data_IF_802009279309
#
_entry.id   IF_802009279309
#
_cell.length_a   1.000
_cell.length_b   1.000
_cell.length_c   1.000
_cell.angle_alpha   90.00
_cell.angle_beta   90.00
_cell.angle_gamma   90.00
#
_symmetry.space_group_name_H-M   'P 1'
#
loop_
_entity.id
_entity.type
_entity.pdbx_description
1 polymer ?
#
# COMPACT_ATOMS: atom_id res chain seq x y z
N UNK A 1 -6.32 17.27 8.93
CA UNK A 1 -6.46 18.20 7.86
C UNK A 1 -7.14 18.05 6.97
N UNK A 2 -7.99 18.73 6.43
CA UNK A 2 -9.27 18.16 5.34
C UNK A 2 -8.53 18.36 3.87
N UNK A 3 -7.64 17.04 3.10
CA UNK A 3 -7.35 17.45 2.31
C UNK A 3 -7.44 18.16 1.31
N UNK A 4 -7.46 19.57 0.22
CA UNK A 4 -8.53 20.11 -0.54
C UNK A 4 -8.74 18.92 -1.83
N UNK A 5 -10.41 19.18 -1.94
CA UNK A 5 -11.22 18.42 -3.05
C UNK A 5 -10.07 18.55 -4.11
N UNK A 6 -10.24 17.53 -4.66
CA UNK A 6 -9.20 17.29 -5.81
C UNK A 6 -10.95 17.87 -7.12
N UNK A 7 -10.52 18.63 -8.00
CA UNK A 7 -11.41 19.23 -8.53
C UNK A 7 -11.71 18.38 -9.79
N UNK A 8 -12.57 17.83 -10.62
CA UNK A 8 -12.74 16.96 -11.23
C UNK A 8 -12.18 17.74 -12.72
N UNK A 9 -12.25 16.96 -14.22
CA UNK A 9 -11.86 17.47 -15.26
C UNK A 9 -13.12 17.53 -15.55
N UNK A 10 -13.95 17.33 -15.31
CA UNK A 10 -15.83 18.19 -15.84
C UNK A 10 -15.83 19.46 -15.24
N UNK A 11 -15.74 19.39 -13.57
CA UNK A 11 -15.07 21.23 -13.15
C UNK A 11 -14.28 21.65 -13.23
N UNK A 12 -13.15 21.07 -13.64
CA UNK A 12 -12.10 21.95 -14.35
C UNK A 12 -12.24 22.64 -15.98
N UNK A 13 -13.20 22.34 -16.40
CA UNK A 13 -13.85 22.17 -17.91
C UNK A 13 -14.50 23.78 -17.85
N UNK A 14 -15.84 23.02 -16.61
CA UNK A 14 -17.14 24.20 -16.40
C UNK A 14 -16.08 25.60 -16.18
N UNK A 15 -15.39 25.49 -15.12
CA UNK A 15 -14.51 26.63 -14.52
C UNK A 15 -13.20 27.58 -15.51
N UNK A 16 -13.18 27.11 -16.88
CA UNK A 16 -12.73 27.60 -17.49
C UNK A 16 -10.94 26.96 -17.45
N UNK A 17 -10.66 25.57 -16.85
CA UNK A 17 -9.38 25.95 -16.74
C UNK A 17 -8.53 25.17 -18.19
N UNK A 18 -7.07 25.59 -18.22
CA UNK A 18 -6.48 25.84 -19.68
C UNK A 18 -6.74 24.14 -20.27
N UNK A 19 -6.48 23.79 -21.68
CA UNK A 19 -7.24 22.51 -22.06
C UNK A 19 -5.88 21.22 -21.48
N UNK A 20 -4.73 21.80 -21.52
CA UNK A 20 -4.13 20.74 -21.09
C UNK A 20 -3.77 20.18 -19.46
N UNK A 21 -4.61 20.99 -18.47
CA UNK A 21 -5.04 20.78 -17.29
C UNK A 21 -5.85 20.07 -16.96
N UNK A 22 -7.13 20.44 -18.20
CA UNK A 22 -8.02 19.44 -18.11
C UNK A 22 -7.58 17.98 -18.44
N UNK A 23 -6.82 17.76 -19.79
CA UNK A 23 -6.48 16.41 -20.21
C UNK A 23 -5.76 15.75 -18.89
N UNK A 24 -4.65 16.26 -18.52
CA UNK A 24 -4.06 15.60 -16.84
C UNK A 24 -4.72 15.55 -16.18
N UNK A 25 -6.22 15.82 -15.70
CA UNK A 25 -6.95 15.21 -14.64
C UNK A 25 -7.64 14.28 -15.54
N UNK A 26 -7.80 14.34 -16.67
CA UNK A 26 -8.80 13.14 -17.28
C UNK A 26 -8.04 11.84 -17.22
N UNK A 27 -7.00 12.11 -17.39
CA UNK A 27 -6.18 10.96 -16.85
C UNK A 27 -5.55 10.35 -15.61
N UNK A 28 -5.54 11.04 -15.07
CA UNK A 28 -5.20 10.89 -13.42
C UNK A 28 -6.47 10.70 -12.98
N UNK A 29 -7.51 10.64 -13.07
CA UNK A 29 -9.03 10.01 -13.12
C UNK A 29 -8.96 8.55 -14.13
N UNK A 30 -8.72 8.70 -15.14
CA UNK A 30 -8.63 7.42 -15.79
C UNK A 30 -7.94 6.45 -14.98
N UNK A 31 -6.40 6.79 -14.48
CA UNK A 31 -5.50 5.69 -14.34
C UNK A 31 -6.07 4.99 -12.49
N UNK A 32 -6.73 5.99 -11.87
CA UNK A 32 -7.45 6.25 -10.32
C UNK A 32 -8.46 5.13 -10.37
N UNK A 33 -9.82 4.98 -11.45
CA UNK A 33 -10.67 4.46 -11.56
C UNK A 33 -9.81 3.15 -11.77
N UNK A 34 -8.91 2.30 -12.62
CA UNK A 34 -7.90 1.52 -13.05
C UNK A 34 -7.47 0.85 -11.78
N UNK A 35 -7.40 1.78 -11.19
CA UNK A 35 -6.63 1.35 -9.67
C UNK A 35 -7.32 0.87 -8.79
N UNK A 36 -8.46 1.22 -8.43
CA UNK A 36 -9.74 1.20 -7.83
C UNK A 36 -10.41 0.28 -8.05
N UNK A 37 -10.43 -0.52 -9.34
CA UNK A 37 -10.94 -1.60 -9.93
C UNK A 37 -10.13 -2.88 -9.37
N UNK A 38 -8.90 -3.05 -8.78
CA UNK A 38 -7.75 -3.70 -8.94
C UNK A 38 -8.34 -4.34 -6.66
N UNK A 39 -9.10 -3.18 -6.03
CA UNK A 39 -8.98 -3.46 -4.78
C UNK A 39 -9.35 -4.80 -4.19
N UNK A 40 -11.27 -4.64 -5.00
CA UNK A 40 -11.39 -6.08 -5.05
C UNK A 40 -10.97 -7.65 -4.82
N UNK A 41 -10.07 -7.39 -6.19
CA UNK A 41 -8.96 -8.40 -6.31
C UNK A 41 -8.00 -8.75 -5.58
N UNK A 42 -7.70 -7.66 -4.78
CA UNK A 42 -6.55 -7.93 -3.64
C UNK A 42 -6.97 -8.08 -2.38
N UNK A 43 -8.40 -7.18 -2.36
CA UNK A 43 -9.48 -7.75 -1.06
C UNK A 43 -9.63 -9.31 -0.99
N UNK A 44 -9.95 -10.24 -2.45
CA UNK A 44 -10.59 -11.44 -2.23
C UNK A 44 -8.74 -11.90 -2.03
N UNK A 45 -8.19 -12.12 -2.52
CA UNK A 45 -6.55 -12.69 -3.30
C UNK A 45 -5.85 -13.00 -1.78
N UNK A 46 -6.18 -11.79 -0.39
CA UNK A 46 -5.37 -11.79 0.71
C UNK A 46 -6.28 -11.85 1.60
N UNK A 47 -7.61 -12.25 1.44
CA UNK A 47 -8.63 -12.95 2.63
C UNK A 47 -8.00 -14.20 3.50
N UNK A 48 -8.61 -13.58 4.85
CA UNK A 48 -7.91 -14.75 5.59
C UNK A 48 -6.50 -14.82 5.68
N UNK A 49 -5.87 -14.08 5.59
CA UNK A 49 -4.14 -14.15 5.56
C UNK A 49 -3.72 -14.06 7.55
N UNK A 50 -2.79 -15.07 7.62
CA UNK A 50 -2.43 -15.01 9.35
C UNK A 50 -1.87 -13.77 9.74
N UNK A 51 -2.10 -13.29 10.80
CA UNK A 51 -1.67 -12.23 11.57
C UNK A 51 0.07 -12.73 11.52
N UNK A 52 1.00 -11.82 11.22
CA UNK A 52 2.28 -12.48 11.57
C UNK A 52 2.83 -12.43 13.02
N UNK A 53 4.26 -12.50 13.21
CA UNK A 53 5.23 -12.85 14.32
C UNK A 53 5.99 -10.98 13.92
N UNK A 54 5.90 -10.43 12.82
CA UNK A 54 6.68 -9.44 12.58
C UNK A 54 5.71 -8.37 11.84
N UNK A 55 4.79 -7.63 13.08
CA UNK A 55 4.18 -6.89 13.00
C UNK A 55 4.96 -5.39 12.53
N UNK A 56 4.50 -4.38 12.16
CA UNK A 56 4.86 -2.64 11.66
C UNK A 56 5.86 -2.28 13.03
N UNK A 57 5.55 -2.54 14.37
CA UNK A 57 6.13 -1.78 15.40
C UNK A 57 7.18 -2.63 16.04
N UNK A 58 7.09 -4.42 15.49
CA UNK A 58 8.27 -5.16 15.50
C UNK A 58 9.52 -4.88 14.94
N UNK A 59 9.19 -4.73 13.35
CA UNK A 59 9.55 -4.08 12.29
C UNK A 59 10.72 -2.77 12.46
N UNK A 60 9.44 -2.07 12.93
CA UNK A 60 10.50 -0.16 13.66
C UNK A 60 11.45 -0.84 14.62
N UNK A 61 11.27 -1.87 15.95
CA UNK A 61 12.29 -2.33 16.77
C UNK A 61 12.95 -2.58 16.29
N UNK A 62 13.22 -3.91 15.35
CA UNK A 62 14.16 -4.25 14.60
C UNK A 62 15.07 -3.00 13.60
N UNK A 63 14.36 -1.98 13.43
CA UNK A 63 15.20 -1.07 12.66
C UNK A 63 16.16 0.04 13.64
N UNK A 64 15.30 0.18 15.41
CA UNK A 64 16.12 0.89 16.30
C UNK A 64 16.68 -0.04 16.77
N UNK A 65 16.63 -0.95 17.07
CA UNK A 65 17.47 -1.75 17.96
C UNK A 65 18.67 -3.13 17.85
N UNK A 66 18.11 -3.28 15.93
CA UNK A 66 18.90 -4.29 15.88
C UNK A 66 18.16 -5.74 16.27
N UNK A 67 18.42 -6.14 17.51
CA UNK A 67 18.68 -7.20 17.68
C UNK A 67 16.74 -7.22 19.15
N UNK A 68 15.69 -7.91 18.88
CA UNK A 68 14.80 -7.67 19.84
C UNK A 68 14.57 -9.07 20.94
N UNK A 69 14.49 -9.26 21.82
CA UNK A 69 13.90 -9.77 23.38
C UNK A 69 12.60 -10.76 22.84
N UNK A 70 12.25 -11.70 22.97
CA UNK A 70 10.83 -12.11 23.04
C UNK A 70 9.76 -11.35 23.94
N UNK A 71 10.26 -10.70 25.11
CA UNK A 71 9.72 -10.15 26.10
C UNK A 71 9.04 -8.72 25.54
N UNK A 72 9.94 -8.12 24.13
CA UNK A 72 10.03 -7.01 24.10
C UNK A 72 9.51 -7.03 22.70
N UNK A 73 9.46 -8.21 21.81
CA UNK A 73 8.47 -8.77 20.68
C UNK A 73 7.06 -8.78 20.69
N UNK A 74 7.05 -9.20 22.28
CA UNK A 74 5.67 -9.35 22.76
C UNK A 74 4.86 -8.05 22.88
N UNK A 75 5.66 -7.22 23.77
CA UNK A 75 5.58 -5.72 23.75
C UNK A 75 5.32 -4.77 22.37
N UNK A 76 6.09 -4.94 21.68
CA UNK A 76 6.00 -4.27 20.21
C UNK A 76 4.85 -4.75 19.80
N UNK A 77 4.62 -6.21 19.46
CA UNK A 77 3.28 -6.83 18.41
C UNK A 77 2.12 -6.56 19.62
N UNK A 78 1.80 -6.48 20.68
CA UNK A 78 0.88 -5.80 21.45
C UNK A 78 0.28 -4.36 21.07
N UNK A 79 1.61 -3.22 20.37
CA UNK A 79 0.73 -1.76 19.73
C UNK A 79 0.25 -1.98 18.56
N UNK A 80 0.34 -3.13 17.73
CA UNK A 80 -0.45 -3.52 16.55
C UNK A 80 -1.67 -4.46 16.73
N UNK A 81 -2.97 -3.99 17.51
CA UNK A 81 -3.65 -4.44 17.82
C UNK A 81 -4.86 -5.65 16.55
N UNK A 82 -4.57 -5.12 15.41
CA UNK A 82 -4.95 -5.51 14.18
C UNK A 82 -5.23 -7.32 14.21
N UNK A 83 -6.22 -7.80 13.66
CA UNK A 83 -6.14 -8.90 13.46
C UNK A 83 -6.07 -9.66 12.04
N UNK A 84 -6.44 -8.76 11.12
CA UNK A 84 -6.94 -8.71 9.72
C UNK A 84 -5.93 -7.53 9.02
N UNK A 85 -5.81 -7.70 7.72
CA UNK A 85 -4.90 -6.96 7.39
C UNK A 85 -5.58 -5.48 7.01
N UNK A 86 -7.09 -5.40 6.78
CA UNK A 86 -8.00 -4.48 6.33
C UNK A 86 -8.27 -3.00 8.11
N UNK A 87 -7.47 -3.81 9.06
CA UNK A 87 -7.79 -3.55 10.06
C UNK A 87 -6.30 -2.38 10.52
N UNK A 88 -5.66 -2.13 9.50
CA UNK A 88 -3.98 -1.75 9.20
C UNK A 88 -4.50 0.06 9.02
N UNK A 89 -4.64 0.55 10.11
CA UNK A 89 -4.89 2.08 10.05
C UNK A 89 -3.74 2.80 8.89
N UNK A 90 -4.31 3.60 8.06
CA UNK A 90 -3.80 4.66 7.04
C UNK A 90 -2.20 5.16 7.49
N UNK A 91 -2.69 5.68 8.97
CA UNK A 91 -1.37 6.44 9.48
C UNK A 91 -0.73 5.76 9.98
N UNK A 92 -0.45 4.33 10.08
CA UNK A 92 0.32 3.32 10.61
C UNK A 92 1.22 3.25 9.96
N UNK A 93 0.24 2.74 8.04
CA UNK A 93 1.13 2.76 6.90
C UNK A 93 2.14 4.24 6.54
N UNK A 94 1.86 4.89 6.20
CA UNK A 94 2.15 6.51 6.20
C UNK A 94 3.28 6.34 7.02
N UNK A 95 3.30 6.14 8.18
CA UNK A 95 4.36 6.25 9.15
C UNK A 95 5.44 5.17 9.36
N UNK A 96 5.43 4.13 8.61
CA UNK A 96 6.20 2.60 8.44
C UNK A 96 6.32 2.54 7.42
N UNK A 97 7.18 3.20 6.24
CA UNK A 97 7.31 2.92 4.97
C UNK A 97 8.74 2.19 5.23
N UNK A 98 9.78 2.13 6.33
CA UNK A 98 11.12 1.07 6.54
C UNK A 98 10.50 -0.70 6.74
N UNK A 99 9.22 -0.87 6.76
CA UNK A 99 8.19 -2.00 7.59
C UNK A 99 9.35 -2.93 6.19
N UNK A 100 9.14 -2.81 4.78
CA UNK A 100 9.39 -3.90 3.69
C UNK A 100 10.81 -4.38 3.95
N UNK A 101 11.87 -4.08 4.93
CA UNK A 101 13.16 -3.78 4.78
C UNK A 101 13.25 -4.82 6.27
N UNK A 102 12.26 -4.87 7.26
CA UNK A 102 12.45 -5.22 8.31
C UNK A 102 11.75 -6.17 8.96
N UNK A 103 10.86 -6.90 7.77
CA UNK A 103 10.04 -7.81 7.69
C UNK A 103 10.05 -9.02 7.18
N UNK A 104 9.73 -10.06 7.43
CA UNK A 104 9.74 -11.45 6.49
C UNK A 104 9.01 -11.61 5.71
N UNK A 105 8.58 -13.01 5.06
CA UNK A 105 7.42 -13.33 3.94
C UNK A 105 5.92 -13.16 4.97
N UNK A 106 5.76 -13.86 6.17
CA UNK A 106 4.74 -14.00 6.48
C UNK A 106 4.15 -12.02 6.94
N UNK A 107 5.20 -11.63 7.28
CA UNK A 107 4.89 -10.23 7.52
C UNK A 107 4.47 -9.45 6.23
N UNK A 108 5.18 -10.01 5.15
CA UNK A 108 4.85 -9.29 3.79
C UNK A 108 3.70 -9.83 3.25
N UNK A 109 3.40 -11.37 3.51
CA UNK A 109 1.98 -11.59 3.09
C UNK A 109 0.16 -11.23 3.74
N UNK A 110 0.67 -10.76 5.03
CA UNK A 110 -0.17 -9.99 5.67
C UNK A 110 -0.27 -8.20 5.54
N UNK A 111 1.01 -6.97 5.44
CA UNK A 111 0.50 -6.21 5.42
C UNK A 111 0.64 -5.69 3.77
N UNK A 112 1.21 -6.33 3.22
CA UNK A 112 1.50 -5.63 1.92
C UNK A 112 0.01 -5.56 1.15
N UNK A 113 -1.16 -6.30 1.00
CA UNK A 113 -2.68 -5.83 0.68
C UNK A 113 -2.89 -4.55 1.55
N UNK A 114 -2.82 -4.46 2.77
CA UNK A 114 -2.89 -2.95 3.03
C UNK A 114 -2.09 -1.81 2.42
N UNK A 115 -0.83 -1.58 2.30
CA UNK A 115 0.03 -0.96 1.75
C UNK A 115 -0.65 -0.89 0.68
N UNK A 116 -0.63 -1.50 -0.39
CA UNK A 116 -1.23 -1.89 -2.05
C UNK A 116 -2.75 -0.81 -1.72
N UNK A 117 -3.50 -1.54 -1.12
CA UNK A 117 -4.96 -0.86 -1.22
C UNK A 117 -4.70 1.10 -0.63
N UNK A 118 -3.58 1.12 0.00
CA UNK A 118 -3.62 2.60 0.89
C UNK A 118 -3.15 3.62 -0.98
N UNK A 119 -2.06 2.50 -0.79
CA UNK A 119 -1.69 3.25 -2.27
C UNK A 119 -2.45 3.50 -3.31
N UNK A 120 -3.09 2.12 -3.72
CA UNK A 120 -4.68 2.87 -4.89
C UNK A 120 -5.40 3.61 -4.84
N UNK A 121 -5.49 3.81 -3.41
CA UNK A 121 -6.91 4.85 -3.44
C UNK A 121 -6.38 6.13 -3.26
N UNK A 122 -5.34 6.42 -3.27
CA UNK A 122 -4.34 7.40 -3.99
C UNK A 122 -4.15 7.98 -5.28
N UNK A 123 -4.14 6.76 -5.98
CA UNK A 123 -3.23 6.60 -7.66
C UNK A 123 -3.98 8.20 -8.21
N UNK A 124 -2.84 8.50 -9.04
CA UNK A 124 -1.14 7.87 -9.12
C UNK A 124 -1.13 9.08 -8.50
N UNK A 125 -1.32 9.86 -7.50
CA UNK A 125 -0.60 10.78 -6.75
C UNK A 125 -0.67 10.36 -5.21
N UNK A 126 0.25 9.45 -5.14
CA UNK A 126 0.33 8.99 -4.04
C UNK A 126 2.74 8.96 -3.66
N UNK A 127 2.05 9.90 -2.48
CA UNK A 127 3.72 9.93 -1.72
C UNK A 127 4.50 9.31 -1.31
N UNK A 128 4.41 8.11 -1.68
CA UNK A 128 4.84 6.79 -0.54
C UNK A 128 5.14 5.75 -1.58
N UNK A 129 6.36 5.27 -2.04
CA UNK A 129 7.03 4.74 -2.26
C UNK A 129 7.45 3.25 -2.24
N UNK A 130 8.17 2.85 -1.16
CA UNK A 130 8.28 1.95 -0.48
C UNK A 130 8.21 0.98 -0.81
N UNK A 131 6.21 0.30 -1.09
CA UNK A 131 5.56 -0.41 -1.59
C UNK A 131 5.88 -0.82 -2.95
N UNK A 132 5.70 0.14 -4.17
CA UNK A 132 6.34 -0.08 -5.07
C UNK A 132 7.78 -0.87 -5.35
N UNK A 133 8.91 -0.26 -4.61
CA UNK A 133 9.92 -0.77 -4.73
C UNK A 133 9.99 -2.03 -4.26
N UNK A 134 9.09 -2.52 -3.20
CA UNK A 134 8.86 -3.93 -2.85
C UNK A 134 8.35 -5.04 -3.43
N UNK A 135 7.58 -4.30 -4.01
CA UNK A 135 6.60 -4.94 -5.27
C UNK A 135 7.78 -5.26 -6.72
N UNK A 136 8.39 -4.49 -7.04
CA UNK A 136 9.32 -4.41 -8.38
C UNK A 136 10.56 -5.57 -8.07
N UNK A 137 10.94 -5.96 -7.00
CA UNK A 137 12.41 -6.43 -6.51
C UNK A 137 11.70 -7.84 -5.86
N UNK A 138 10.38 -7.89 -5.65
CA UNK A 138 9.87 -9.10 -5.29
C UNK A 138 11.23 -10.26 -4.05
N UNK A 139 11.48 -8.97 -2.67
CA UNK A 139 12.22 -9.30 -1.97
C UNK A 139 12.02 -10.80 -0.81
N UNK A 140 10.47 -10.63 -0.84
CA UNK A 140 9.77 -11.83 0.08
C UNK A 140 8.37 -12.01 -0.38
N UNK A 141 8.59 -12.65 -1.70
CA UNK A 141 6.90 -13.21 -2.16
C UNK A 141 7.22 -14.68 -2.08
N UNK A 142 7.77 -15.41 -1.75
CA UNK A 142 7.80 -16.98 -1.32
C UNK A 142 7.06 -17.04 -1.22
N UNK A 143 5.93 -16.38 -0.07
CA UNK A 143 4.36 -16.83 0.00
C UNK A 143 3.15 -16.91 0.05
N UNK A 144 3.31 -15.86 -1.03
CA UNK A 144 2.36 -15.44 -2.14
C UNK A 144 2.05 -16.34 -2.79
N UNK A 145 0.75 -16.49 -3.02
CA UNK A 145 -0.16 -17.79 -3.98
C UNK A 145 -0.24 -16.80 -4.90
N UNK A 146 -0.80 -17.43 -6.41
CA UNK A 146 -0.27 -17.39 -7.67
C UNK A 146 -1.40 -16.56 -7.54
N UNK A 147 -2.57 -16.07 -6.70
CA UNK A 147 -3.47 -15.11 -6.92
C UNK A 147 -3.11 -13.85 -6.17
N UNK A 148 -2.10 -13.77 -5.42
CA UNK A 148 -1.37 -12.69 -4.41
C UNK A 148 -0.62 -12.23 -5.41
N UNK A 149 0.39 -12.80 -6.06
CA UNK A 149 1.07 -13.15 -6.99
C UNK A 149 0.87 -11.72 -8.43
N UNK A 150 -0.38 -12.19 -8.28
CA UNK A 150 -0.98 -11.87 -10.21
C UNK A 150 -1.82 -10.23 -9.45
N UNK A 151 -2.15 -9.89 -8.22
CA UNK A 151 -2.41 -8.24 -8.00
C UNK A 151 -1.01 -7.86 -7.60
N UNK A 152 0.13 -8.10 -7.10
CA UNK A 152 1.46 -7.66 -6.92
C UNK A 152 2.14 -7.81 -8.76
N UNK A 153 1.34 -8.40 -9.38
CA UNK A 153 2.42 -8.07 -11.13
C UNK A 153 1.43 -6.82 -11.61
N UNK A 154 -0.08 -7.33 -11.29
CA UNK A 154 -0.94 -5.82 -11.96
C UNK A 154 -0.87 -4.78 -11.09
N UNK A 155 -0.88 -4.64 -10.22
CA UNK A 155 -0.18 -3.16 -9.44
C UNK A 155 0.79 -2.67 -10.09
N UNK A 156 2.15 -3.60 -10.21
CA UNK A 156 3.20 -2.95 -10.84
C UNK A 156 3.21 -2.59 -12.19
N UNK A 157 2.47 -3.52 -12.87
CA UNK A 157 1.90 -2.53 -14.29
C UNK A 157 1.28 -1.33 -14.08
N UNK A 158 0.15 -0.99 -13.39
CA UNK A 158 -0.54 -0.07 -13.52
C UNK A 158 0.69 1.12 -12.83
N UNK A 159 1.85 1.22 -11.99
CA UNK A 159 2.34 1.81 -11.91
C UNK A 159 3.29 2.61 -13.25
N UNK A 160 3.71 0.95 -13.80
CA UNK A 160 4.50 1.29 -14.75
C UNK A 160 3.73 1.89 -16.26
N UNK A 161 2.60 1.93 -16.27
CA UNK A 161 1.87 2.50 -16.87
C UNK A 161 1.54 4.24 -16.51
N UNK A 162 1.02 4.32 -15.64
CA UNK A 162 0.82 5.58 -15.24
C UNK A 162 1.54 6.67 -13.72
N UNK A 163 2.71 5.70 -13.00
CA UNK A 163 3.30 6.08 -12.11
C UNK A 163 4.54 7.15 -13.38
N UNK A 164 4.51 8.07 -12.47
CA UNK A 164 5.10 9.56 -13.31
C UNK A 164 6.93 9.02 -13.45
#
# INVERSE_FOLDING_TARGET
MIEPEKVSSREAKARGYDPATIERLRRDEGANAEALALIPDIEAAFDGVARPRITLSVAKGFDDEWELSDERLAELSARDPEQTWQEVPDESIEERQEYFTFSDAEGWRFYLPAYLVHYLRRFPDCGWGAVVEACINKNHVDFLNEAQLRCVDQFVDLWRNHGQ
#
